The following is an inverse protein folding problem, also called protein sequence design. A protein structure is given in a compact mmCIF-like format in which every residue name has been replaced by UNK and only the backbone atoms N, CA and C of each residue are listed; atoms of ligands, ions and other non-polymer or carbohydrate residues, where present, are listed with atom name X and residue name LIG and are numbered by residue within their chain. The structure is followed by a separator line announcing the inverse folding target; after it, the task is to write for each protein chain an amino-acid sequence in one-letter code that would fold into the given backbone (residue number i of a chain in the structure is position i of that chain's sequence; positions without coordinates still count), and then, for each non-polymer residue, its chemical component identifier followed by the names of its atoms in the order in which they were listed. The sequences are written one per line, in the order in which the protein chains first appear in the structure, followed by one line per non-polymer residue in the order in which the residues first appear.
data_IF_374429446713
#
_entry.id   IF_374429446713
#
_cell.length_a   1.000
_cell.length_b   1.000
_cell.length_c   1.000
_cell.angle_alpha   90.00
_cell.angle_beta   90.00
_cell.angle_gamma   90.00
#
_symmetry.space_group_name_H-M   'P 1'
#
loop_
_entity.id
_entity.type
_entity.pdbx_description
1 polymer ?
#
# COMPACT_ATOMS: atom_id res chain seq x y z
N UNK A 1 -9.59 67.00 53.37
CA UNK A 1 -8.95 68.04 52.23
C UNK A 1 -8.83 67.23 50.82
N UNK A 2 -9.98 67.73 50.26
CA UNK A 2 -10.27 68.36 49.09
C UNK A 2 -9.72 67.37 47.82
N UNK A 3 -10.14 67.07 46.95
CA UNK A 3 -11.52 67.80 46.14
C UNK A 3 -11.63 67.04 44.73
N UNK A 4 -12.90 66.67 44.73
CA UNK A 4 -13.79 67.26 43.42
C UNK A 4 -13.46 66.89 42.20
N UNK A 5 -13.85 66.71 41.09
CA UNK A 5 -15.33 66.54 40.09
C UNK A 5 -14.96 65.13 39.10
N UNK A 6 -15.84 65.05 38.83
CA UNK A 6 -17.26 65.18 37.79
C UNK A 6 -16.67 65.88 36.66
N UNK A 7 -16.83 64.67 35.40
CA UNK A 7 -17.34 65.03 34.21
C UNK A 7 -18.30 63.91 33.43
N UNK A 8 -19.39 63.81 33.41
CA UNK A 8 -19.97 62.94 32.51
C UNK A 8 -19.62 63.53 31.02
N UNK A 9 -19.39 62.59 30.41
CA UNK A 9 -19.81 62.75 28.42
C UNK A 9 -20.55 61.68 28.43
N UNK A 10 -21.66 61.64 27.79
CA UNK A 10 -21.92 60.67 26.55
C UNK A 10 -21.05 60.20 25.32
N UNK A 11 -21.17 59.43 24.76
CA UNK A 11 -20.70 59.09 23.09
C UNK A 11 -21.85 58.31 22.63
N UNK A 12 -22.15 58.80 21.78
CA UNK A 12 -23.06 58.33 20.70
C UNK A 12 -22.71 56.93 20.19
N UNK A 13 -23.38 56.07 20.31
CA UNK A 13 -23.33 54.91 18.97
C UNK A 13 -22.93 55.37 17.77
N UNK A 14 -22.50 55.35 17.34
CA UNK A 14 -22.30 55.61 15.47
C UNK A 14 -22.27 53.76 15.24
N UNK A 15 -23.61 53.75 14.15
CA UNK A 15 -23.55 52.90 13.44
C UNK A 15 -23.08 52.95 12.02
N UNK A 16 -21.91 52.39 11.89
CA UNK A 16 -20.60 52.62 10.68
C UNK A 16 -21.55 51.15 10.10
N UNK A 17 -22.30 51.71 9.00
CA UNK A 17 -23.06 50.36 7.92
C UNK A 17 -22.27 50.35 7.20
N UNK A 18 -21.48 49.68 7.08
CA UNK A 18 -20.54 49.05 6.05
C UNK A 18 -21.60 48.38 4.75
N UNK A 19 -21.10 49.77 3.40
CA UNK A 19 -22.25 49.32 2.85
C UNK A 19 -21.49 47.80 1.92
N UNK A 20 -22.09 47.10 1.29
CA UNK A 20 -21.47 45.89 0.78
C UNK A 20 -21.86 46.57 -0.75
N UNK A 21 -20.48 46.65 -1.35
CA UNK A 21 -19.99 47.07 -2.73
C UNK A 21 -20.23 45.51 -3.68
N UNK A 22 -21.96 45.81 -4.49
CA UNK A 22 -22.02 44.67 -5.01
C UNK A 22 -20.90 44.19 -6.10
N UNK A 23 -20.31 42.80 -6.17
CA UNK A 23 -19.47 42.57 -7.15
C UNK A 23 -20.36 42.08 -9.01
N UNK A 24 -21.69 42.53 -8.96
CA UNK A 24 -22.40 42.60 -10.21
C UNK A 24 -21.54 42.81 -11.52
N UNK A 25 -20.99 44.11 -11.72
CA UNK A 25 -20.37 44.37 -12.50
C UNK A 25 -19.18 43.41 -13.24
N UNK A 26 -18.74 42.75 -12.61
CA UNK A 26 -17.24 42.00 -12.53
C UNK A 26 -17.96 40.66 -13.33
N UNK A 27 -19.11 39.93 -12.50
CA UNK A 27 -19.47 38.93 -13.03
C UNK A 27 -19.97 38.66 -14.41
N UNK A 28 -20.73 40.13 -14.85
CA UNK A 28 -21.76 40.26 -16.04
C UNK A 28 -20.49 40.37 -17.21
N UNK A 29 -19.15 41.04 -16.91
CA UNK A 29 -18.11 41.01 -17.84
C UNK A 29 -17.15 39.58 -18.13
N UNK A 30 -17.34 39.13 -16.90
CA UNK A 30 -17.25 37.43 -16.88
C UNK A 30 -17.65 36.76 -18.13
N UNK A 31 -18.89 36.71 -18.39
CA UNK A 31 -19.93 36.46 -18.72
C UNK A 31 -19.97 36.27 -20.49
N UNK A 32 -19.68 37.83 -20.73
CA UNK A 32 -19.37 38.73 -21.97
C UNK A 32 -18.48 38.14 -22.66
N UNK A 33 -16.93 38.12 -21.93
CA UNK A 33 -16.44 37.74 -22.38
C UNK A 33 -15.97 36.01 -22.86
N UNK A 34 -16.92 35.14 -22.18
CA UNK A 34 -16.93 34.22 -22.63
C UNK A 34 -17.87 33.38 -23.32
N UNK A 35 -19.49 34.05 -23.61
CA UNK A 35 -19.78 34.40 -24.91
C UNK A 35 -19.19 34.59 -26.28
N UNK A 36 -18.46 35.70 -26.01
CA UNK A 36 -17.87 35.73 -27.64
C UNK A 36 -16.51 34.75 -27.81
N UNK A 37 -15.89 34.69 -26.91
CA UNK A 37 -14.84 33.71 -27.25
C UNK A 37 -15.61 32.20 -27.72
N UNK A 38 -16.77 32.03 -27.03
CA UNK A 38 -17.77 30.48 -27.56
C UNK A 38 -18.19 30.93 -29.18
N UNK A 39 -18.49 31.93 -29.30
CA UNK A 39 -18.87 32.33 -30.93
C UNK A 39 -17.97 32.53 -31.57
N UNK A 40 -16.68 33.01 -31.44
CA UNK A 40 -15.18 33.27 -32.10
C UNK A 40 -14.95 31.46 -32.60
N UNK A 41 -14.93 30.20 -31.47
CA UNK A 41 -14.79 29.51 -31.96
C UNK A 41 -16.11 28.43 -32.47
N UNK A 42 -17.40 28.53 -32.51
CA UNK A 42 -18.16 28.49 -33.38
C UNK A 42 -18.28 28.87 -35.00
N UNK A 43 -17.12 30.03 -35.09
CA UNK A 43 -17.77 30.80 -36.33
C UNK A 43 -16.14 30.08 -36.75
N UNK A 44 -15.35 29.99 -36.47
CA UNK A 44 -14.12 29.21 -36.58
C UNK A 44 -13.88 27.85 -36.98
N UNK A 45 -14.95 26.84 -35.93
CA UNK A 45 -15.24 26.06 -36.59
C UNK A 45 -15.95 25.50 -37.70
N UNK A 46 -17.21 26.67 -37.63
CA UNK A 46 -18.00 26.70 -39.27
C UNK A 46 -17.36 26.98 -40.97
N UNK A 47 -15.96 27.60 -40.48
CA UNK A 47 -15.31 28.69 -41.65
C UNK A 47 -14.93 27.47 -42.52
N UNK A 48 -15.55 27.44 -44.11
CA UNK A 48 -15.51 26.33 -44.98
C UNK A 48 -13.96 26.76 -45.22
N UNK A 49 -12.97 25.95 -44.97
CA UNK A 49 -11.96 26.16 -45.46
C UNK A 49 -11.74 26.02 -46.67
N UNK A 50 -11.13 26.96 -47.58
CA UNK A 50 -10.42 27.28 -48.91
C UNK A 50 -10.26 26.29 -49.59
N UNK A 51 -10.84 25.57 -50.48
CA UNK A 51 -10.03 24.09 -51.01
C UNK A 51 -9.14 24.55 -52.03
N UNK A 52 -7.67 23.78 -51.56
CA UNK A 52 -6.19 24.19 -52.20
C UNK A 52 -6.74 23.29 -53.74
N UNK A 53 -6.40 24.13 -54.91
CA UNK A 53 -6.05 23.16 -55.70
C UNK A 53 -5.55 21.90 -55.91
N UNK A 54 -6.24 21.14 -56.44
CA UNK A 54 -5.38 19.48 -56.54
C UNK A 54 -3.94 19.96 -57.20
N UNK A 55 -2.80 19.15 -56.46
CA UNK A 55 -1.24 19.15 -56.75
C UNK A 55 -1.32 18.21 -57.61
N UNK A 56 -1.12 18.04 -59.21
CA UNK A 56 -1.11 16.73 -59.75
C UNK A 56 -0.33 15.66 -59.50
N UNK A 57 -0.50 14.88 -59.22
CA UNK A 57 0.03 12.96 -58.59
C UNK A 57 1.32 12.79 -59.44
N UNK A 58 2.36 12.56 -58.73
CA UNK A 58 3.42 12.21 -59.64
C UNK A 58 3.00 10.88 -60.46
N UNK A 59 3.34 10.73 -61.38
CA UNK A 59 3.08 9.62 -62.71
C UNK A 59 4.01 8.28 -62.21
N UNK A 60 2.80 7.41 -62.00
CA UNK A 60 3.16 6.15 -61.32
C UNK A 60 4.18 5.54 -62.44
N UNK A 61 5.52 5.48 -62.35
CA UNK A 61 6.60 4.72 -63.13
C UNK A 61 5.85 3.53 -62.94
N UNK A 62 5.80 2.69 -63.35
CA UNK A 62 5.25 0.87 -63.94
C UNK A 62 6.46 0.51 -64.08
N UNK A 63 7.36 0.14 -62.84
CA UNK A 63 8.26 -1.11 -63.05
C UNK A 63 7.15 -2.30 -62.78
N UNK A 64 7.38 -3.13 -63.84
CA UNK A 64 6.98 -4.39 -63.88
C UNK A 64 8.02 -4.74 -63.48
N UNK A 65 7.69 -5.45 -61.69
CA UNK A 65 8.03 -6.82 -60.82
C UNK A 65 6.67 -7.40 -60.55
N UNK A 66 6.64 -8.44 -60.97
CA UNK A 66 5.51 -9.42 -60.41
C UNK A 66 6.15 -9.46 -58.94
N UNK A 67 4.67 -10.24 -58.26
CA UNK A 67 4.79 -10.13 -57.00
C UNK A 67 6.00 -10.78 -56.92
N UNK A 68 7.49 -10.86 -56.32
CA UNK A 68 8.49 -11.82 -55.72
C UNK A 68 7.58 -12.65 -55.08
N UNK A 69 7.27 -14.11 -54.78
CA UNK A 69 7.31 -15.33 -53.76
C UNK A 69 7.99 -14.66 -52.56
N UNK A 70 7.36 -14.93 -51.81
CA UNK A 70 8.08 -14.95 -50.20
C UNK A 70 9.17 -15.55 -50.45
N UNK A 71 10.48 -15.07 -50.59
CA UNK A 71 11.72 -15.79 -50.47
C UNK A 71 11.82 -17.23 -49.53
N UNK A 72 12.07 -18.19 -50.03
CA UNK A 72 11.68 -19.76 -49.64
C UNK A 72 13.23 -19.31 -48.99
N UNK A 73 12.73 -19.54 -47.52
CA UNK A 73 13.96 -19.42 -46.46
C UNK A 73 14.62 -20.66 -46.89
N UNK A 74 15.68 -20.56 -47.48
CA UNK A 74 16.44 -22.10 -47.73
C UNK A 74 17.11 -22.45 -46.84
N UNK A 75 16.54 -23.77 -46.20
CA UNK A 75 17.30 -24.01 -44.95
C UNK A 75 18.58 -24.91 -46.18
N UNK A 76 19.76 -23.98 -45.43
CA UNK A 76 21.24 -24.24 -46.20
C UNK A 76 21.68 -25.54 -45.02
N UNK A 77 22.04 -26.70 -45.56
CA UNK A 77 22.41 -27.89 -45.76
C UNK A 77 23.80 -27.65 -45.30
N UNK A 78 24.27 -28.21 -44.14
CA UNK A 78 25.68 -28.29 -44.13
C UNK A 78 26.10 -29.94 -43.91
N UNK A 79 26.95 -30.47 -45.07
CA UNK A 79 27.07 -31.59 -44.77
C UNK A 79 28.47 -32.09 -44.24
N UNK A 80 28.85 -32.73 -43.46
CA UNK A 80 30.07 -33.24 -42.80
C UNK A 80 30.78 -34.52 -43.44
N UNK A 81 31.86 -34.48 -43.19
CA UNK A 81 32.78 -36.01 -43.22
C UNK A 81 32.34 -36.71 -42.09
N UNK A 82 32.42 -37.65 -41.47
CA UNK A 82 32.63 -38.27 -40.55
C UNK A 82 34.19 -38.49 -39.57
N UNK A 83 34.85 -38.10 -40.45
CA UNK A 83 36.34 -37.91 -39.64
C UNK A 83 36.36 -36.47 -38.96
N UNK A 84 35.38 -35.51 -39.62
CA UNK A 84 35.37 -33.90 -39.13
C UNK A 84 34.79 -34.10 -37.72
N UNK A 85 33.06 -34.74 -37.73
CA UNK A 85 32.20 -34.88 -36.48
C UNK A 85 33.16 -35.78 -35.68
N UNK A 86 34.00 -36.58 -35.48
CA UNK A 86 34.86 -36.74 -34.27
C UNK A 86 35.12 -35.95 -33.76
N UNK A 87 36.28 -35.07 -34.30
CA UNK A 87 37.22 -34.14 -33.90
C UNK A 87 36.40 -33.25 -33.16
N UNK A 88 35.34 -32.86 -33.93
CA UNK A 88 34.14 -31.60 -33.78
C UNK A 88 33.54 -31.69 -32.01
N UNK A 89 33.62 -32.98 -31.39
CA UNK A 89 33.05 -33.06 -29.86
C UNK A 89 31.45 -32.61 -29.47
N UNK A 90 31.04 -32.61 -31.62
CA UNK A 90 29.37 -31.98 -31.36
C UNK A 90 28.44 -32.83 -29.87
N UNK A 91 27.72 -31.96 -29.42
CA UNK A 91 26.70 -32.25 -28.39
C UNK A 91 25.41 -31.38 -29.32
N UNK A 92 24.54 -32.81 -28.84
CA UNK A 92 23.08 -32.15 -29.07
C UNK A 92 22.01 -32.31 -28.57
N UNK A 93 21.68 -31.64 -27.90
CA UNK A 93 19.90 -31.29 -27.39
C UNK A 93 18.94 -30.85 -27.31
N UNK A 94 18.36 -31.23 -27.01
CA UNK A 94 16.44 -31.03 -27.35
C UNK A 94 15.89 -29.80 -26.64
N UNK A 95 15.64 -28.57 -27.68
CA UNK A 95 14.89 -27.30 -27.20
C UNK A 95 13.78 -27.60 -26.56
N UNK A 96 14.22 -27.06 -24.83
CA UNK A 96 13.26 -27.38 -23.86
C UNK A 96 12.15 -25.71 -23.77
N UNK A 97 11.12 -26.14 -22.91
CA UNK A 97 10.28 -25.33 -22.74
C UNK A 97 10.64 -24.33 -21.15
N UNK A 98 10.72 -22.95 -21.15
CA UNK A 98 11.10 -22.11 -20.32
C UNK A 98 9.40 -21.06 -20.05
N UNK A 99 9.10 -20.88 -18.86
CA UNK A 99 8.15 -19.65 -18.46
C UNK A 99 8.40 -18.66 -19.34
N UNK A 100 8.02 -17.89 -19.73
CA UNK A 100 8.43 -16.26 -21.11
C UNK A 100 8.63 -15.35 -19.95
N UNK A 101 7.67 -15.85 -18.53
CA UNK A 101 7.98 -15.08 -17.24
C UNK A 101 9.42 -14.82 -16.53
N UNK A 102 10.54 -14.96 -17.22
CA UNK A 102 11.54 -14.28 -16.38
C UNK A 102 12.57 -13.35 -17.46
N UNK A 103 12.03 -13.19 -18.56
CA UNK A 103 12.09 -12.01 -19.61
C UNK A 103 11.75 -10.68 -19.63
N UNK A 104 10.69 -10.30 -18.35
CA UNK A 104 10.45 -9.04 -18.46
C UNK A 104 9.95 -8.74 -17.11
N UNK A 105 10.84 -8.79 -16.09
CA UNK A 105 10.55 -8.49 -14.67
C UNK A 105 11.03 -7.02 -14.31
N UNK A 106 10.09 -5.94 -14.14
CA UNK A 106 10.47 -4.97 -14.34
C UNK A 106 10.79 -4.52 -12.83
N UNK A 107 12.05 -4.52 -12.70
CA UNK A 107 12.71 -4.22 -11.23
C UNK A 107 13.11 -2.62 -11.03
N UNK A 108 11.98 -2.89 -9.81
CA UNK A 108 12.43 -1.09 -9.17
C UNK A 108 12.72 -1.52 -7.85
N UNK A 109 13.16 -0.41 -7.01
CA UNK A 109 13.64 -0.55 -5.80
C UNK A 109 12.67 0.10 -5.05
N UNK A 110 12.45 -0.44 -3.92
CA UNK A 110 11.30 -0.60 -2.82
C UNK A 110 11.90 -0.18 -1.36
N UNK A 111 10.75 0.59 -1.08
CA UNK A 111 11.13 0.66 0.75
C UNK A 111 10.07 -0.24 1.35
N UNK A 112 10.63 -0.44 2.75
CA UNK A 112 9.77 -1.76 3.52
C UNK A 112 8.68 -0.49 4.36
N UNK A 113 7.32 -0.28 4.94
CA UNK A 113 6.66 0.08 5.90
C UNK A 113 5.85 -0.48 6.46
N UNK A 114 5.55 0.24 7.49
CA UNK A 114 4.32 -0.55 8.16
C UNK A 114 2.90 -0.54 7.44
N UNK A 115 2.57 -1.83 7.81
CA UNK A 115 0.70 -1.50 7.59
C UNK A 115 0.10 -0.82 8.31
N UNK A 116 -0.24 0.57 7.97
CA UNK A 116 -0.70 1.47 8.58
C UNK A 116 -2.28 0.89 9.37
N UNK A 117 -3.15 -0.27 8.58
CA UNK A 117 -4.32 -0.50 9.10
C UNK A 117 -3.92 -1.63 10.09
N UNK A 118 -2.65 -1.80 10.31
CA UNK A 118 -2.34 -2.73 11.66
C UNK A 118 -1.08 -2.34 12.66
N UNK A 119 -1.73 -0.63 12.81
CA UNK A 119 -1.11 0.53 13.82
C UNK A 119 -1.72 0.22 14.73
N UNK A 120 -1.83 0.46 15.71
CA UNK A 120 -3.11 0.94 16.31
C UNK A 120 -2.80 1.71 18.35
N UNK A 121 -2.83 2.49 18.06
CA UNK A 121 -2.03 3.80 19.20
C UNK A 121 -2.87 3.19 20.28
N UNK A 122 -2.05 3.40 21.88
CA UNK A 122 -2.36 2.76 22.67
C UNK A 122 -2.41 4.69 23.66
N UNK A 123 -3.87 5.08 24.02
CA UNK A 123 -3.89 6.37 24.61
C UNK A 123 -4.27 6.34 25.43
N UNK A 124 -4.42 7.31 26.58
CA UNK A 124 -4.60 7.29 28.12
C UNK A 124 -6.08 8.01 28.08
N UNK A 125 -7.08 6.96 28.72
CA UNK A 125 -8.59 7.88 28.72
C UNK A 125 -8.55 8.84 30.03
N UNK A 126 -7.26 8.91 30.98
CA UNK A 126 -7.70 10.00 31.64
C UNK A 126 -6.52 10.74 31.86
N UNK A 127 -6.23 11.92 32.08
CA UNK A 127 -5.17 13.24 32.54
C UNK A 127 -4.39 12.79 33.76
N UNK A 128 -3.01 13.00 34.01
CA UNK A 128 -2.55 12.84 34.86
C UNK A 128 -1.24 12.53 35.06
N UNK A 129 -0.10 11.94 36.09
CA UNK A 129 1.10 12.19 35.93
C UNK A 129 1.18 10.19 35.54
N UNK A 130 2.40 10.19 34.49
CA UNK A 130 2.95 8.80 34.32
C UNK A 130 3.73 8.30 35.35
N UNK A 131 3.06 7.38 36.06
CA UNK A 131 4.21 6.60 36.62
C UNK A 131 4.91 5.80 36.58
N UNK A 132 4.29 4.66 34.99
CA UNK A 132 5.50 3.59 34.86
C UNK A 132 4.94 3.85 33.51
N UNK A 133 5.66 3.02 32.56
CA UNK A 133 5.77 2.72 31.14
C UNK A 133 6.29 0.98 31.36
N UNK A 134 6.08 -0.02 31.20
CA UNK A 134 6.45 -1.14 31.29
C UNK A 134 7.42 -1.73 29.59
N UNK A 135 6.81 -1.95 28.55
CA UNK A 135 7.30 -1.91 27.47
C UNK A 135 8.38 -0.89 26.85
N UNK A 136 9.72 -1.25 26.20
CA UNK A 136 10.19 -0.43 25.71
C UNK A 136 9.93 -1.07 24.14
N UNK A 137 10.68 -0.04 23.11
CA UNK A 137 10.46 0.17 22.06
C UNK A 137 11.52 -1.17 21.34
N UNK A 138 10.51 -1.85 20.49
CA UNK A 138 10.56 -3.06 19.65
C UNK A 138 10.34 -4.09 20.22
N UNK A 139 9.90 -4.18 21.87
CA UNK A 139 9.43 -5.44 22.68
C UNK A 139 7.60 -5.53 22.11
N UNK A 140 7.69 -7.00 22.31
CA UNK A 140 6.36 -7.37 21.72
C UNK A 140 5.13 -7.56 22.98
N UNK A 141 4.17 -7.10 22.81
CA UNK A 141 2.91 -7.19 23.34
C UNK A 141 1.77 -7.97 23.30
N UNK A 142 0.67 -8.60 24.20
CA UNK A 142 -0.29 -9.00 23.79
C UNK A 142 -1.63 -7.87 24.23
N UNK A 143 -2.41 -8.12 23.74
CA UNK A 143 -3.96 -7.54 23.76
C UNK A 143 -3.90 -7.37 25.30
N UNK A 144 -4.85 -6.67 25.99
CA UNK A 144 -5.03 -6.03 26.92
C UNK A 144 -3.34 -6.78 28.32
N UNK A 145 -2.75 -6.38 27.73
CA UNK A 145 -1.37 -6.24 28.33
C UNK A 145 -1.46 -4.81 28.95
N UNK A 146 -1.05 -5.01 30.18
CA UNK A 146 -0.66 -3.54 31.01
C UNK A 146 0.65 -3.17 30.35
N UNK A 147 0.84 -1.63 29.70
CA UNK A 147 1.57 -1.19 29.31
C UNK A 147 1.79 0.14 29.88
N UNK A 148 1.08 0.83 30.66
CA UNK A 148 1.65 1.77 30.97
C UNK A 148 0.62 1.97 32.47
N UNK A 149 1.25 2.79 33.57
CA UNK A 149 0.32 3.15 34.60
C UNK A 149 0.49 4.96 34.43
N UNK A 150 -1.00 5.46 34.75
CA UNK A 150 -1.14 6.88 35.30
C UNK A 150 -1.74 7.10 36.57
N UNK A 151 -1.30 7.87 37.07
CA UNK A 151 -1.96 8.57 37.88
C UNK A 151 -2.73 9.13 38.05
N UNK A 152 -4.16 9.45 38.37
CA UNK A 152 -4.77 10.49 38.00
C UNK A 152 -6.06 10.95 39.14
N UNK A 153 -5.84 12.27 39.38
CA UNK A 153 -6.91 12.71 40.34
C UNK A 153 -8.56 12.42 40.43
N UNK A 154 -8.78 12.71 38.72
CA UNK A 154 -10.21 12.64 38.28
C UNK A 154 -10.57 10.72 38.91
N UNK A 155 -9.93 10.37 38.27
CA UNK A 155 -10.48 8.85 38.84
C UNK A 155 -10.93 8.83 40.36
N UNK A 156 -9.68 9.31 41.32
CA UNK A 156 -10.01 8.74 43.10
C UNK A 156 -10.77 9.74 43.32
N UNK A 157 -11.04 11.05 42.30
CA UNK A 157 -12.73 11.68 43.16
C UNK A 157 -14.01 10.87 42.32
N UNK A 158 -13.65 10.42 41.10
CA UNK A 158 -14.80 10.26 40.73
C UNK A 158 -15.31 8.76 41.45
N UNK A 159 -14.11 8.06 41.94
CA UNK A 159 -14.63 6.55 43.08
C UNK A 159 -15.27 7.26 44.50
N UNK A 160 -14.58 8.51 45.18
CA UNK A 160 -15.06 9.36 46.30
C UNK A 160 -15.96 9.31 45.55
N UNK A 161 -17.04 10.23 45.23
CA UNK A 161 -18.21 10.91 44.53
C UNK A 161 -19.27 8.96 44.41
N UNK A 162 -18.55 8.59 43.62
CA UNK A 162 -19.37 7.05 43.51
C UNK A 162 -19.95 6.54 44.87
N UNK A 163 -19.26 6.57 45.65
CA UNK A 163 -19.22 5.62 46.87
C UNK A 163 -20.34 6.65 47.54
N UNK A 164 -20.27 8.08 47.86
CA UNK A 164 -21.24 9.00 48.82
C UNK A 164 -22.33 8.81 48.22
N UNK A 165 -22.82 8.55 46.88
CA UNK A 165 -23.38 8.27 46.24
C UNK A 165 -24.29 6.77 46.28
N UNK A 166 -23.42 5.84 46.66
CA UNK A 166 -24.09 4.72 46.80
C UNK A 166 -24.11 4.62 48.24
N UNK A 167 -24.00 5.69 49.18
CA UNK A 167 -24.28 5.62 51.17
C UNK A 167 -25.89 6.57 50.83
N UNK A 168 -26.20 7.36 49.79
CA UNK A 168 -27.37 8.49 49.45
C UNK A 168 -28.22 7.31 49.38
N UNK A 169 -28.03 6.18 48.01
CA UNK A 169 -28.92 5.43 47.98
C UNK A 169 -29.41 4.17 49.01
N UNK A 170 -28.39 4.12 50.09
CA UNK A 170 -28.77 3.24 50.88
C UNK A 170 -29.44 3.28 51.82
N UNK A 171 -29.63 5.12 51.87
CA UNK A 171 -30.21 5.73 53.00
C UNK A 171 -31.35 6.12 52.43
N UNK A 172 -32.15 6.47 50.92
CA UNK A 172 -32.99 6.60 50.36
C UNK A 172 -33.88 5.18 50.46
N UNK A 173 -33.19 4.20 50.37
CA UNK A 173 -33.73 2.63 49.94
C UNK A 173 -34.54 2.45 51.26
N UNK A 174 -33.74 2.77 52.75
CA UNK A 174 -34.03 2.87 54.11
C UNK A 174 -35.05 3.37 54.26
N UNK A 175 -35.07 4.63 53.75
CA UNK A 175 -36.51 5.70 53.81
C UNK A 175 -37.56 5.09 53.52
N UNK A 176 -37.07 4.88 51.53
CA UNK A 176 -39.05 4.54 51.16
C UNK A 176 -39.20 3.62 51.93
N UNK A 177 -38.26 2.15 52.35
CA UNK A 177 -39.06 1.11 52.62
C UNK A 177 -39.44 1.13 54.47
N UNK A 178 -38.98 2.40 54.71
CA UNK A 178 -39.65 2.95 56.69
C UNK A 178 -41.11 3.46 56.12
N UNK A 179 -41.39 4.11 54.78
CA UNK A 179 -42.45 5.65 54.43
C UNK A 179 -43.58 4.56 54.75
N UNK A 180 -43.03 3.93 53.35
CA UNK A 180 -44.16 2.42 52.59
C UNK A 180 -44.83 1.73 54.17
N UNK A 181 -44.07 1.20 55.07
CA UNK A 181 -44.74 0.48 56.30
C UNK A 181 -45.57 1.62 56.67
N UNK A 182 -45.48 2.67 57.24
CA UNK A 182 -45.84 4.04 57.84
C UNK A 182 -47.28 4.19 57.12
N UNK A 183 -47.24 3.77 55.67
CA UNK A 183 -48.42 4.47 54.78
C UNK A 183 -49.31 2.94 54.95
N UNK A 184 -49.12 2.18 54.92
CA UNK A 184 -49.51 0.89 55.14
C UNK A 184 -50.32 0.84 56.40
N UNK A 185 -50.14 1.70 57.36
CA UNK A 185 -50.81 1.46 58.81
C UNK A 185 -51.32 2.91 59.04
N UNK A 186 -51.46 3.94 58.49
CA UNK A 186 -52.01 5.09 57.95
C UNK A 186 -51.21 6.40 58.88
N UNK A 187 -49.93 5.66 59.08
CA UNK A 187 -49.43 6.68 60.14
C UNK A 187 -48.42 7.81 59.24
N UNK A 188 -48.38 7.80 57.84
CA UNK A 188 -47.86 8.54 56.69
C UNK A 188 -48.50 8.33 55.67
N UNK A 189 -48.49 9.77 54.90
CA UNK A 189 -49.49 10.46 54.09
C UNK A 189 -48.88 9.94 52.60
N UNK A 190 -49.99 9.83 51.39
CA UNK A 190 -49.15 9.17 50.43
C UNK A 190 -48.13 9.98 49.41
N UNK A 191 -48.26 11.50 49.52
CA UNK A 191 -46.98 12.56 49.34
C UNK A 191 -45.91 12.64 49.59
N UNK A 192 -45.71 11.50 51.25
CA UNK A 192 -44.40 11.69 51.32
C UNK A 192 -44.11 10.70 50.72
N UNK A 193 -44.80 9.16 50.69
CA UNK A 193 -44.44 8.09 49.84
C UNK A 193 -43.74 8.11 48.56
N UNK A 194 -44.55 9.14 48.01
CA UNK A 194 -44.23 10.07 46.68
C UNK A 194 -43.27 10.18 46.67
N UNK A 195 -42.80 11.60 47.40
CA UNK A 195 -41.53 12.24 47.85
C UNK A 195 -40.47 10.88 47.72
N UNK A 196 -40.70 10.24 48.76
CA UNK A 196 -39.78 9.14 48.94
C UNK A 196 -39.39 8.38 48.03
N UNK A 197 -40.22 7.69 47.07
CA UNK A 197 -40.34 7.55 46.15
C UNK A 197 -39.00 8.17 44.77
N UNK A 198 -39.08 9.38 44.74
CA UNK A 198 -38.97 10.29 43.73
C UNK A 198 -37.60 10.70 43.93
N UNK A 199 -37.02 10.78 45.25
CA UNK A 199 -35.39 10.76 46.29
C UNK A 199 -34.75 9.65 45.64
N UNK A 200 -35.24 8.42 46.06
CA UNK A 200 -34.70 6.69 45.62
C UNK A 200 -34.46 6.72 44.50
N UNK A 201 -35.35 7.75 43.37
CA UNK A 201 -35.39 7.48 42.22
C UNK A 201 -33.95 8.03 41.53
N UNK A 202 -33.87 9.46 41.77
CA UNK A 202 -33.00 10.61 41.48
C UNK A 202 -31.67 9.88 42.14
N UNK A 203 -31.44 9.49 43.10
CA UNK A 203 -30.22 8.35 43.84
C UNK A 203 -30.23 7.61 42.63
N UNK A 204 -30.82 6.56 42.50
CA UNK A 204 -30.45 5.42 41.70
C UNK A 204 -29.86 5.83 40.30
N UNK A 205 -30.53 7.22 39.95
CA UNK A 205 -30.10 7.68 38.53
C UNK A 205 -28.44 8.20 38.86
N UNK A 206 -28.11 8.95 39.76
CA UNK A 206 -27.26 9.23 40.20
C UNK A 206 -25.99 8.11 40.52
N UNK A 207 -26.23 7.13 41.03
CA UNK A 207 -25.40 6.22 41.28
C UNK A 207 -24.80 5.97 39.64
N UNK A 208 -26.00 5.26 39.24
CA UNK A 208 -26.15 5.01 37.69
C UNK A 208 -24.90 5.95 36.54
N UNK A 209 -24.97 7.21 36.57
CA UNK A 209 -24.45 8.37 36.01
C UNK A 209 -23.01 7.91 36.15
N UNK A 210 -22.69 8.00 37.74
CA UNK A 210 -21.21 8.02 38.06
C UNK A 210 -20.49 6.56 38.22
N UNK A 211 -21.28 5.16 38.44
CA UNK A 211 -20.89 4.19 37.92
C UNK A 211 -20.38 4.57 35.92
N UNK A 212 -20.94 4.82 35.60
CA UNK A 212 -20.70 4.77 33.51
C UNK A 212 -19.54 5.57 33.41
N UNK A 213 -19.37 7.11 34.41
CA UNK A 213 -18.13 7.74 34.73
C UNK A 213 -17.21 6.92 34.82
N UNK A 214 -17.12 6.02 35.89
CA UNK A 214 -16.30 5.43 36.09
C UNK A 214 -15.63 4.27 34.77
N UNK A 215 -16.45 4.01 34.47
CA UNK A 215 -16.15 2.73 33.16
C UNK A 215 -15.64 3.73 31.90
N UNK A 216 -16.00 5.02 31.72
CA UNK A 216 -15.17 5.65 30.76
C UNK A 216 -14.30 6.43 31.19
N UNK A 217 -13.87 6.57 32.28
CA UNK A 217 -12.20 6.81 32.88
C UNK A 217 -11.55 5.30 32.61
N UNK A 218 -11.88 4.05 32.10
CA UNK A 218 -11.49 2.97 32.19
C UNK A 218 -11.27 1.86 33.19
N UNK A 219 -12.05 2.42 33.99
CA UNK A 219 -12.36 1.43 35.23
C UNK A 219 -12.83 0.09 34.65
N UNK A 220 -12.76 -1.36 35.13
CA UNK A 220 -13.63 -2.34 34.52
C UNK A 220 -14.44 -2.46 35.20
N UNK A 221 -15.66 -3.16 34.98
CA UNK A 221 -16.91 -3.21 35.84
C UNK A 221 -16.42 -4.15 37.08
N UNK A 222 -16.32 -4.97 37.02
CA UNK A 222 -15.46 -5.84 37.84
C UNK A 222 -14.98 -5.07 39.52
N UNK A 223 -13.97 -3.96 39.17
CA UNK A 223 -13.44 -3.23 40.25
C UNK A 223 -14.56 -1.81 40.52
N UNK A 224 -15.10 -1.54 39.25
CA UNK A 224 -16.21 -0.55 40.43
C UNK A 224 -17.25 -1.47 40.94
N UNK A 225 -17.56 -2.59 40.32
CA UNK A 225 -18.85 -3.86 41.48
C UNK A 225 -18.20 -4.13 42.78
N UNK A 226 -16.96 -3.99 42.88
CA UNK A 226 -15.89 -4.49 44.38
C UNK A 226 -15.82 -3.14 45.53
N UNK A 227 -16.16 -1.72 44.49
CA UNK A 227 -16.05 -0.72 44.87
C UNK A 227 -17.06 -0.55 46.80
N UNK A 228 -16.42 -0.49 47.92
CA UNK A 228 -17.24 -0.42 48.22
C UNK A 228 -17.07 0.63 49.59
N UNK A 229 -15.82 1.23 49.84
CA UNK A 229 -15.11 1.80 50.78
C UNK A 229 -13.65 2.84 50.23
N UNK A 230 -13.56 3.94 51.05
CA UNK A 230 -12.92 4.87 51.18
C UNK A 230 -11.43 4.21 50.43
N UNK A 231 -11.15 3.23 51.34
CA UNK A 231 -9.48 1.98 51.47
C UNK A 231 -9.74 1.95 50.03
N UNK A 232 -10.20 1.73 49.42
CA UNK A 232 -10.41 0.73 47.98
C UNK A 232 -9.78 2.05 46.91
N UNK A 233 -9.97 3.21 47.17
CA UNK A 233 -9.98 4.43 46.28
C UNK A 233 -8.26 4.29 45.48
N UNK A 234 -8.72 4.56 44.59
CA UNK A 234 -7.31 4.02 44.08
C UNK A 234 -6.82 5.09 42.65
N UNK A 235 -5.81 6.01 42.79
CA UNK A 235 -5.38 7.17 41.40
C UNK A 235 -4.94 6.40 40.27
N UNK A 236 -4.89 5.10 40.62
CA UNK A 236 -3.82 5.17 39.31
C UNK A 236 -4.91 4.01 38.12
N UNK A 237 -4.69 4.34 37.35
CA UNK A 237 -5.13 3.32 35.95
C UNK A 237 -3.89 2.88 34.68
N UNK A 238 -4.21 1.94 35.03
CA UNK A 238 -3.61 0.61 34.07
C UNK A 238 -4.25 1.10 32.72
N UNK A 239 -3.46 1.03 31.78
CA UNK A 239 -3.51 1.40 30.10
C UNK A 239 -3.02 -0.03 29.47
N UNK A 240 -4.13 -0.61 28.98
CA UNK A 240 -3.79 -1.88 28.34
C UNK A 240 -3.46 -1.76 27.01
N UNK A 241 -2.57 -2.32 26.76
CA UNK A 241 -2.15 -2.45 25.01
C UNK A 241 -3.69 -3.13 24.09
N UNK A 242 -3.85 -2.13 23.13
CA UNK A 242 -5.60 -2.52 22.01
C UNK A 242 -5.21 -4.02 21.68
N UNK A 243 -4.39 -4.37 21.10
CA UNK A 243 -4.20 -5.18 20.09
C UNK A 243 -2.23 -5.91 20.46
N UNK A 244 -1.96 -7.23 20.02
CA UNK A 244 -0.91 -7.56 19.86
C UNK A 244 -0.08 -7.31 18.78
N UNK A 245 1.29 -6.90 19.03
CA UNK A 245 1.84 -6.45 18.26
C UNK A 245 3.83 -5.94 18.53
N UNK A 246 4.17 -5.34 17.91
CA UNK A 246 5.75 -4.73 18.62
C UNK A 246 5.24 -3.18 19.02
N UNK A 247 6.11 -2.82 19.57
CA UNK A 247 6.10 -1.23 20.25
C UNK A 247 6.93 -0.58 19.42
N UNK A 248 6.34 0.16 18.17
CA UNK A 248 7.20 0.67 17.33
C UNK A 248 7.24 2.25 17.57
N UNK A 249 6.54 3.31 18.04
CA UNK A 249 6.37 4.03 18.96
C UNK A 249 5.93 4.55 20.68
N UNK A 250 6.83 5.54 21.19
CA UNK A 250 6.84 5.61 22.35
C UNK A 250 6.82 7.03 22.49
N UNK A 251 5.74 7.73 23.35
CA UNK A 251 5.55 9.00 22.85
C UNK A 251 5.70 9.54 24.56
N UNK A 252 5.78 9.29 25.25
CA UNK A 252 5.46 9.42 26.78
C UNK A 252 6.80 8.55 28.05
N UNK A 253 7.24 9.21 29.15
CA UNK A 253 8.47 8.98 29.57
C UNK A 253 7.38 9.27 31.23
N UNK A 254 7.59 7.80 32.06
CA UNK A 254 7.43 7.88 33.46
C UNK A 254 7.79 9.46 34.33
N UNK A 255 7.17 9.98 34.86
CA UNK A 255 6.99 11.46 35.60
C UNK A 255 6.20 12.10 34.38
N UNK A 256 6.22 12.17 33.49
CA UNK A 256 5.51 13.02 32.44
C UNK A 256 4.12 13.58 32.83
N UNK A 257 3.17 14.75 32.73
CA UNK A 257 1.99 14.76 32.98
C UNK A 257 1.40 15.18 31.48
N UNK A 258 0.34 13.87 31.58
CA UNK A 258 -0.55 13.96 30.38
C UNK A 258 -1.61 14.73 30.54
N UNK A 259 -2.55 14.88 29.56
CA UNK A 259 -3.79 14.86 29.27
C UNK A 259 -4.59 13.70 28.91
N UNK A 260 -6.01 13.94 29.04
CA UNK A 260 -6.67 12.37 28.29
C UNK A 260 -6.90 12.82 27.17
N UNK A 261 -6.97 11.21 26.58
CA UNK A 261 -6.55 11.04 25.02
C UNK A 261 -5.15 11.38 24.57
N UNK A 262 -4.48 11.22 25.68
CA UNK A 262 -2.95 11.49 24.71
C UNK A 262 -2.66 10.25 24.43
N UNK A 263 -1.82 10.30 23.45
CA UNK A 263 -1.00 9.14 22.63
C UNK A 263 0.31 9.10 23.90
N UNK A 264 -0.15 7.16 23.84
CA UNK A 264 1.56 7.20 24.98
C UNK A 264 2.35 6.37 24.18
N UNK A 265 2.00 5.33 23.29
CA UNK A 265 2.62 4.45 22.51
C UNK A 265 2.13 3.99 21.28
N UNK A 266 2.81 3.30 20.23
CA UNK A 266 1.84 2.31 19.38
C UNK A 266 2.54 1.18 19.14
N UNK A 267 1.37 0.49 19.05
CA UNK A 267 1.64 -1.03 18.71
C UNK A 267 1.10 -1.02 17.44
N UNK A 268 2.31 -2.51 16.70
CA UNK A 268 2.00 -2.44 15.48
C UNK A 268 2.31 -3.92 15.03
N UNK A 269 1.05 -4.54 14.21
CA UNK A 269 1.67 -6.14 13.70
C UNK A 269 2.10 -5.82 12.58
N UNK A 270 3.08 -6.30 12.97
CA UNK A 270 4.62 -6.56 12.30
C UNK A 270 4.73 -7.99 11.04
N UNK A 271 3.46 -8.53 11.25
CA UNK A 271 3.11 -10.17 10.45
C UNK A 271 2.92 -9.65 8.79
N UNK A 272 2.91 -8.41 8.84
CA UNK A 272 2.73 -8.12 7.31
C UNK A 272 3.44 -6.25 6.67
N UNK A 273 4.19 -6.33 6.01
CA UNK A 273 4.48 -5.12 6.29
C UNK A 273 4.33 -4.73 4.83
N UNK A 274 4.67 -3.43 4.50
CA UNK A 274 4.38 -2.84 2.86
C UNK A 274 5.54 -2.57 2.18
N UNK A 275 5.53 -2.82 1.20
CA UNK A 275 6.63 -2.47 -0.02
C UNK A 275 6.13 -1.42 -1.02
N UNK A 276 6.45 -0.51 -0.40
CA UNK A 276 6.33 0.60 -1.22
C UNK A 276 7.49 1.44 -2.39
N UNK A 277 7.08 1.29 -3.75
CA UNK A 277 8.24 1.08 -4.69
C UNK A 277 7.53 2.06 -5.49
N UNK A 278 8.68 2.97 -6.29
CA UNK A 278 8.23 4.02 -7.67
C UNK A 278 8.03 3.23 -8.78
N UNK A 279 7.04 3.34 -9.69
CA UNK A 279 6.72 2.56 -10.88
C UNK A 279 6.76 3.89 -12.17
N UNK A 280 7.62 3.60 -13.19
CA UNK A 280 7.53 4.66 -14.36
C UNK A 280 6.21 4.69 -14.97
N UNK A 281 5.79 5.71 -14.99
CA UNK A 281 4.56 6.13 -16.09
C UNK A 281 4.73 5.08 -17.20
N UNK A 282 5.01 4.82 -18.46
CA UNK A 282 5.25 3.79 -19.46
C UNK A 282 5.08 2.44 -18.56
N UNK A 283 5.26 1.85 -17.63
CA UNK A 283 5.25 0.81 -17.36
C UNK A 283 4.01 0.03 -16.33
N UNK A 284 2.95 1.24 -15.50
CA UNK A 284 2.39 1.14 -15.21
C UNK A 284 0.87 0.45 -16.11
N UNK A 285 0.96 0.85 -17.38
CA UNK A 285 0.00 -0.05 -17.67
C UNK A 285 0.09 -1.48 -17.63
N UNK A 286 0.95 -2.17 -16.66
CA UNK A 286 1.25 -3.50 -16.71
C UNK A 286 1.46 -4.13 -15.26
N UNK A 287 0.90 -3.38 -14.54
CA UNK A 287 0.73 -3.44 -13.18
C UNK A 287 -0.69 -3.35 -12.60
N UNK A 288 -1.46 -3.61 -12.21
CA UNK A 288 -2.21 -3.68 -11.38
C UNK A 288 -2.92 -4.34 -10.00
N UNK A 289 -3.67 -3.71 -9.18
CA UNK A 289 -3.83 -4.43 -7.70
C UNK A 289 -4.61 -5.88 -8.11
N UNK A 290 -3.53 -6.78 -7.24
CA UNK A 290 -3.73 -8.06 -7.17
C UNK A 290 -2.37 -8.15 -8.26
N UNK A 291 -2.12 -7.35 -9.15
CA UNK A 291 -0.70 -8.38 -9.84
C UNK A 291 0.43 -8.88 -8.71
N UNK A 292 0.94 -9.87 -8.82
CA UNK A 292 2.51 -10.25 -8.23
C UNK A 292 3.10 -9.78 -8.14
N UNK A 293 4.13 -9.61 -6.67
CA UNK A 293 5.20 -8.80 -6.97
C UNK A 293 6.72 -10.33 -6.20
N UNK A 294 7.53 -10.37 -6.72
CA UNK A 294 8.39 -10.90 -6.17
C UNK A 294 9.96 -9.75 -5.37
N UNK A 295 9.85 -9.73 -4.07
CA UNK A 295 10.72 -9.37 -3.37
C UNK A 295 12.08 -9.69 -3.05
N UNK A 296 13.02 -9.02 -3.38
CA UNK A 296 14.59 -9.79 -3.17
C UNK A 296 15.41 -8.83 -1.95
N UNK A 297 15.83 -8.92 -1.67
CA UNK A 297 17.00 -8.35 -0.38
C UNK A 297 18.08 -8.77 -0.59
N UNK A 298 19.13 -7.47 -0.24
CA UNK A 298 20.42 -7.51 -0.41
C UNK A 298 21.31 -8.53 1.00
N UNK A 299 20.26 -7.93 2.24
CA UNK A 299 20.49 -8.81 3.92
C UNK A 299 20.18 -9.90 3.46
N UNK A 300 19.29 -10.45 2.39
CA UNK A 300 18.58 -12.03 2.34
C UNK A 300 18.94 -12.35 1.27
N UNK A 301 20.00 -13.02 0.71
CA UNK A 301 20.53 -13.04 -0.64
C UNK A 301 19.96 -14.99 -0.45
N UNK A 302 19.62 -14.97 -1.97
CA UNK A 302 19.01 -16.13 -2.61
C UNK A 302 17.73 -16.52 -1.96
N UNK A 303 16.94 -15.23 -1.29
CA UNK A 303 15.51 -15.45 -0.71
C UNK A 303 15.09 -14.71 -1.61
N UNK A 304 13.48 -15.38 -2.47
CA UNK A 304 13.07 -14.34 -3.12
C UNK A 304 11.09 -14.47 -2.26
N UNK A 305 10.92 -13.41 -1.50
CA UNK A 305 9.63 -13.45 -1.63
C UNK A 305 8.83 -12.82 -1.55
N UNK A 306 7.50 -13.41 -2.02
CA UNK A 306 6.54 -13.24 -2.83
C UNK A 306 5.25 -12.48 -1.93
N UNK A 307 5.12 -11.32 -2.86
CA UNK A 307 3.82 -9.84 -2.24
C UNK A 307 2.83 -10.21 -3.32
N UNK A 308 1.73 -8.86 -3.09
CA UNK A 308 0.74 -8.81 -3.97
C UNK A 308 0.74 -7.16 -4.29
N UNK A 309 0.54 -6.56 -5.51
CA UNK A 309 0.29 -5.61 -5.14
C UNK A 309 -0.82 -5.14 -4.76
N UNK A 310 -0.93 -4.26 -3.87
CA UNK A 310 -2.67 -4.15 -2.62
C UNK A 310 -3.01 -2.61 -3.28
N UNK A 311 -2.37 -1.26 -3.83
CA UNK A 311 -2.59 -0.33 -4.19
C UNK A 311 -1.81 0.11 -5.59
N UNK A 312 -1.97 0.72 -6.45
CA UNK A 312 -1.34 1.73 -7.19
C UNK A 312 -2.00 3.17 -6.81
N UNK A 313 -1.16 4.26 -7.11
CA UNK A 313 -1.28 5.89 -6.92
C UNK A 313 -2.26 6.03 -7.93
N UNK A 314 -2.93 6.59 -8.28
CA UNK A 314 -3.32 7.26 -9.19
C UNK A 314 -2.62 8.49 -9.34
N UNK A 315 -2.11 9.25 -8.58
CA UNK A 315 -1.31 10.48 -8.69
C UNK A 315 -0.09 10.02 -9.61
N UNK A 316 0.76 10.64 -10.60
CA UNK A 316 1.33 10.50 -10.99
C UNK A 316 2.75 11.65 -10.52
N UNK A 317 3.70 11.39 -9.48
CA UNK A 317 4.93 12.29 -9.30
C UNK A 317 5.22 13.06 -10.47
N UNK A 318 4.96 14.28 -10.80
CA UNK A 318 5.39 15.20 -11.90
C UNK A 318 7.29 14.99 -12.18
N UNK A 319 8.03 15.48 -11.28
CA UNK A 319 9.59 15.27 -10.87
C UNK A 319 10.37 14.19 -11.49
N UNK A 320 9.47 13.24 -11.15
CA UNK A 320 10.59 12.20 -10.84
C UNK A 320 9.14 10.70 -12.41
N UNK A 321 8.06 11.47 -12.50
CA UNK A 321 7.33 10.81 -13.46
C UNK A 321 7.38 9.57 -13.48
N UNK A 322 7.19 9.32 -11.66
CA UNK A 322 6.80 7.96 -10.98
C UNK A 322 5.35 8.04 -10.71
N UNK A 323 4.72 6.48 -10.44
CA UNK A 323 3.81 6.24 -9.18
C UNK A 323 3.82 5.52 -8.52
N UNK A 324 3.56 5.91 -7.44
CA UNK A 324 3.94 5.16 -5.56
C UNK A 324 3.00 3.46 -6.25
N UNK A 325 3.37 2.68 -6.11
CA UNK A 325 2.70 1.05 -6.17
C UNK A 325 3.07 0.59 -4.67
N UNK A 326 2.13 0.04 -3.74
CA UNK A 326 2.14 -0.56 -2.59
C UNK A 326 1.58 -2.10 -2.87
N UNK A 327 3.28 -2.89 -2.07
CA UNK A 327 2.70 -4.39 -2.35
C UNK A 327 2.51 -4.98 -1.08
N UNK A 328 1.65 -5.40 -0.70
CA UNK A 328 1.36 -6.10 0.90
C UNK A 328 2.13 -7.60 0.56
N UNK A 329 3.50 -7.86 1.95
CA UNK A 329 4.05 -8.85 1.83
C UNK A 329 3.96 -9.52 3.62
N UNK A 330 4.23 -10.56 3.08
CA UNK A 330 3.93 -11.59 4.65
C UNK A 330 5.36 -11.46 5.10
N UNK A 331 5.44 -11.23 6.15
CA UNK A 331 6.91 -10.58 7.23
C UNK A 331 6.99 -11.59 8.57
N UNK A 332 7.40 -13.09 7.85
CA UNK A 332 7.64 -14.28 8.94
C UNK A 332 8.56 -14.08 9.46
N UNK A 333 8.52 -14.38 10.95
CA UNK A 333 9.77 -14.13 12.23
C UNK A 333 10.38 -12.74 11.79
N UNK A 334 9.52 -11.79 11.37
CA UNK A 334 10.04 -9.70 11.57
C UNK A 334 10.95 -10.12 10.90
N UNK A 335 11.30 -10.70 9.49
CA UNK A 335 12.80 -10.46 9.01
C UNK A 335 13.12 -8.83 8.28
N UNK A 336 12.14 -8.49 7.47
CA UNK A 336 11.79 -7.30 7.28
C UNK A 336 11.86 -6.03 8.46
N UNK A 337 12.32 -5.18 8.35
CA UNK A 337 12.56 -4.38 9.35
C UNK A 337 11.92 -2.70 8.59
N UNK A 338 11.08 -2.01 8.97
CA UNK A 338 10.90 -1.07 8.81
C UNK A 338 11.95 -0.15 7.78
N UNK A 339 11.90 0.55 7.25
CA UNK A 339 12.99 1.44 6.54
C UNK A 339 14.01 0.58 5.47
N UNK A 340 13.51 -1.43 5.26
CA UNK A 340 14.76 -1.76 4.62
C UNK A 340 14.54 -1.01 2.71
N UNK A 341 15.57 -1.04 2.33
CA UNK A 341 15.85 -1.09 1.11
C UNK A 341 15.59 -2.31 0.13
N UNK A 342 14.64 -2.69 -0.84
CA UNK A 342 14.19 -4.04 -1.44
C UNK A 342 13.75 -4.22 -2.88
N UNK A 343 14.46 -4.68 -3.57
CA UNK A 343 14.25 -4.65 -5.44
C UNK A 343 13.07 -5.74 -5.42
N UNK A 344 11.76 -4.76 -6.22
CA UNK A 344 10.73 -5.39 -6.80
C UNK A 344 10.48 -5.74 -8.02
N UNK A 345 10.61 -6.91 -7.88
CA UNK A 345 10.18 -7.31 -9.22
C UNK A 345 8.70 -7.60 -10.24
N UNK A 346 7.74 -6.94 -10.88
CA UNK A 346 6.71 -7.05 -10.75
C UNK A 346 6.08 -8.25 -12.19
N UNK A 347 4.93 -9.03 -11.85
CA UNK A 347 4.96 -10.30 -12.37
C UNK A 347 4.04 -9.62 -13.66
N UNK A 348 4.22 -9.23 -15.05
CA UNK A 348 3.43 -9.14 -15.87
C UNK A 348 2.52 -10.19 -16.13
N UNK A 349 1.03 -9.48 -15.65
CA UNK A 349 -0.37 -10.17 -16.09
C UNK A 349 -0.43 -10.72 -17.55
N UNK A 350 -0.51 -11.80 -17.77
CA UNK A 350 -0.44 -12.69 -18.88
C UNK A 350 0.72 -13.40 -19.12
N UNK A 351 1.99 -13.05 -18.70
CA UNK A 351 3.58 -14.06 -18.70
C UNK A 351 3.20 -15.08 -18.22
N UNK A 352 2.39 -15.44 -17.55
CA UNK A 352 2.43 -16.35 -16.48
C UNK A 352 2.02 -17.91 -16.80
N UNK A 353 1.99 -18.14 -18.58
CA UNK A 353 1.55 -19.54 -18.68
C UNK A 353 2.07 -18.92 -20.68
N UNK A 354 2.93 -18.17 -20.79
CA UNK A 354 3.37 -19.38 -22.23
C UNK A 354 4.56 -19.18 -21.93
N UNK A 355 4.87 -20.70 -22.08
CA UNK A 355 6.22 -21.21 -22.28
C UNK A 355 6.44 -21.29 -23.78
N UNK A 356 8.26 -20.70 -23.81
CA UNK A 356 9.07 -20.31 -24.77
C UNK A 356 9.90 -21.04 -24.96
N UNK A 357 10.37 -21.18 -26.31
CA UNK A 357 11.55 -22.59 -26.67
C UNK A 357 12.57 -21.43 -25.99
N UNK A 358 13.52 -22.19 -25.75
CA UNK A 358 14.66 -21.86 -25.01
C UNK A 358 16.00 -22.26 -25.79
N UNK A 359 17.04 -21.84 -26.35
CA UNK A 359 18.37 -22.63 -26.30
C UNK A 359 19.05 -21.79 -25.48
N UNK A 360 20.04 -22.87 -25.33
CA UNK A 360 21.57 -22.13 -24.57
C UNK A 360 22.38 -21.19 -25.30
N UNK A 361 22.98 -20.34 -25.11
CA UNK A 361 23.81 -19.20 -25.41
C UNK A 361 24.98 -19.48 -26.57
N UNK A 362 25.46 -21.06 -25.81
CA UNK A 362 26.80 -21.44 -26.70
C UNK A 362 26.01 -22.04 -27.67
N UNK A 363 24.84 -22.75 -28.32
CA UNK A 363 24.09 -22.97 -29.39
C UNK A 363 24.35 -21.94 -30.78
N UNK A 364 24.19 -20.43 -30.05
CA UNK A 364 23.68 -19.49 -30.92
C UNK A 364 24.86 -18.75 -31.36
N UNK A 365 25.54 -18.91 -32.97
CA UNK A 365 26.28 -18.33 -33.61
C UNK A 365 25.60 -17.18 -34.60
N UNK A 366 26.23 -15.97 -34.40
CA UNK A 366 26.46 -14.92 -35.52
C UNK A 366 27.16 -15.25 -36.76
N UNK A 367 26.25 -14.86 -37.81
CA UNK A 367 26.74 -14.90 -39.39
C UNK A 367 26.66 -13.88 -39.69
N UNK A 368 27.30 -12.80 -40.27
CA UNK A 368 26.89 -11.40 -40.62
C UNK A 368 26.47 -10.64 -39.69
N UNK A 369 25.14 -10.30 -39.93
CA UNK A 369 24.27 -9.42 -38.64
C UNK A 369 23.48 -10.13 -38.29
N UNK A 370 22.99 -11.83 -38.38
CA UNK A 370 22.01 -12.43 -38.16
C UNK A 370 22.23 -13.63 -36.58
N UNK A 371 21.59 -13.92 -36.18
CA UNK A 371 21.74 -15.16 -35.29
C UNK A 371 21.54 -16.07 -35.73
N UNK A 372 21.76 -17.24 -35.41
CA UNK A 372 21.31 -18.71 -36.33
C UNK A 372 21.71 -19.71 -35.66
N UNK A 373 21.00 -20.93 -35.38
CA UNK A 373 21.12 -22.19 -35.38
C UNK A 373 21.40 -23.55 -35.62
N UNK A 374 22.28 -24.40 -35.15
CA UNK A 374 22.26 -25.38 -36.00
C UNK A 374 21.44 -26.44 -35.58
N UNK A 375 20.26 -26.93 -36.54
CA UNK A 375 19.51 -27.86 -36.22
C UNK A 375 20.18 -29.54 -36.80
N UNK A 376 20.06 -30.64 -36.13
CA UNK A 376 20.79 -31.55 -36.20
C UNK A 376 19.34 -32.30 -37.17
N UNK A 377 19.90 -33.05 -38.12
CA UNK A 377 18.29 -33.86 -39.09
C UNK A 377 18.72 -35.41 -38.19
N UNK A 378 17.94 -35.95 -38.96
CA UNK A 378 17.89 -37.60 -39.11
C UNK A 378 19.37 -38.25 -39.80
N UNK A 379 20.40 -37.77 -40.44
CA UNK A 379 21.05 -38.35 -40.72
C UNK A 379 22.32 -37.50 -39.70
N UNK A 380 23.12 -38.19 -39.54
CA UNK A 380 24.12 -37.60 -38.43
C UNK A 380 25.04 -37.15 -38.37
N UNK A 381 25.64 -36.55 -40.35
CA UNK A 381 26.23 -36.00 -41.10
C UNK A 381 26.05 -35.03 -41.48
N UNK A 382 24.26 -34.50 -41.18
CA UNK A 382 23.59 -33.39 -41.88
C UNK A 382 23.24 -32.41 -40.84
N UNK A 383 23.81 -31.02 -41.09
CA UNK A 383 23.04 -30.19 -40.42
C UNK A 383 22.10 -29.33 -41.06
N UNK A 384 21.31 -28.13 -39.94
CA UNK A 384 20.81 -26.99 -40.98
C UNK A 384 21.08 -25.83 -40.38
N UNK A 385 21.66 -25.10 -40.85
CA UNK A 385 21.76 -23.31 -40.72
C UNK A 385 20.35 -22.94 -40.52
N UNK A 386 19.52 -22.21 -39.64
CA UNK A 386 18.39 -21.99 -39.45
C UNK A 386 18.56 -20.43 -38.82
N UNK A 387 18.13 -19.18 -39.40
CA UNK A 387 18.26 -17.98 -38.61
C UNK A 387 17.28 -17.72 -37.34
N UNK A 388 17.11 -17.11 -36.32
CA UNK A 388 16.68 -17.09 -35.52
C UNK A 388 16.67 -15.97 -34.76
N UNK A 389 15.23 -15.17 -34.22
CA UNK A 389 15.03 -14.26 -33.35
C UNK A 389 15.11 -14.57 -31.75
N UNK A 390 15.92 -13.92 -31.41
CA UNK A 390 15.88 -14.21 -29.99
C UNK A 390 15.84 -12.96 -28.74
N UNK A 391 15.25 -13.08 -28.16
CA UNK A 391 14.69 -12.00 -27.17
C UNK A 391 16.14 -12.09 -25.83
N UNK A 392 16.05 -11.33 -25.12
CA UNK A 392 17.53 -10.84 -24.44
C UNK A 392 17.57 -12.11 -23.83
N UNK A 393 19.27 -12.16 -23.06
CA UNK A 393 19.66 -13.87 -22.81
C UNK A 393 19.29 -13.30 -21.29
N UNK A 394 18.64 -14.53 -20.16
CA UNK A 394 18.45 -15.01 -19.47
C UNK A 394 19.04 -16.23 -19.05
N UNK A 395 19.61 -16.41 -17.87
CA UNK A 395 20.07 -17.39 -16.95
C UNK A 395 21.45 -18.26 -17.61
N UNK A 396 22.07 -17.69 -19.06
CA UNK A 396 22.31 -18.79 -20.10
C UNK A 396 21.75 -19.11 -20.86
N UNK A 397 20.29 -18.42 -21.21
CA UNK A 397 19.23 -19.02 -21.99
C UNK A 397 18.87 -18.31 -22.56
N UNK A 398 18.70 -18.08 -23.83
CA UNK A 398 18.19 -17.05 -25.38
C UNK A 398 16.65 -17.73 -25.28
N UNK A 399 15.35 -16.98 -24.95
CA UNK A 399 14.34 -17.28 -25.36
C UNK A 399 14.11 -17.06 -27.31
N UNK A 400 13.46 -17.80 -27.55
CA UNK A 400 13.08 -17.82 -29.36
C UNK A 400 12.05 -17.42 -29.71
N UNK A 401 11.74 -16.54 -30.33
CA UNK A 401 10.80 -15.53 -30.95
C UNK A 401 10.34 -15.71 -31.78
N UNK A 402 11.25 -16.51 -33.05
CA UNK A 402 11.27 -17.44 -34.15
C UNK A 402 12.55 -17.97 -34.50
N UNK A 403 12.03 -19.10 -35.30
CA UNK A 403 12.72 -20.31 -35.89
C UNK A 403 13.14 -21.57 -35.73
N UNK A 404 13.46 -21.57 -34.16
CA UNK A 404 13.10 -22.97 -33.59
C UNK A 404 11.93 -23.55 -32.31
N UNK A 405 11.42 -24.65 -32.95
CA UNK A 405 10.52 -24.98 -32.12
C UNK A 405 10.67 -25.61 -30.79
N UNK A 406 10.05 -25.83 -29.82
CA UNK A 406 10.07 -27.16 -28.90
C UNK A 406 10.43 -28.45 -29.25
N UNK A 407 11.00 -29.21 -28.70
CA UNK A 407 11.71 -30.72 -29.28
C UNK A 407 12.15 -30.70 -30.16
N UNK A 408 12.31 -29.62 -31.22
CA UNK A 408 13.60 -29.72 -32.37
C UNK A 408 15.36 -29.75 -31.12
N UNK A 409 16.24 -30.70 -32.20
CA UNK A 409 17.78 -31.03 -31.71
C UNK A 409 18.57 -29.89 -32.56
N UNK A 410 19.32 -29.24 -31.42
CA UNK A 410 19.97 -27.87 -31.83
C UNK A 410 21.63 -28.50 -31.57
N UNK A 411 22.66 -28.04 -31.44
CA UNK A 411 24.40 -28.45 -31.03
C UNK A 411 24.15 -26.99 -30.70
N UNK A 412 24.54 -27.71 -29.47
CA UNK A 412 25.11 -26.45 -28.08
C UNK A 412 26.78 -26.51 -27.76
N UNK A 413 27.07 -27.99 -28.26
CA UNK A 413 28.82 -27.72 -28.20
C UNK A 413 29.12 -28.32 -29.60
N UNK A 414 30.55 -27.32 -30.20
CA UNK A 414 30.87 -27.62 -31.28
C UNK A 414 30.40 -26.59 -31.97
N UNK A 415 29.50 -25.93 -31.93
CA UNK A 415 28.62 -25.12 -33.49
C UNK A 415 29.69 -24.23 -33.74
N UNK A 416 30.69 -23.41 -33.19
CA UNK A 416 31.21 -22.98 -33.34
C UNK A 416 32.22 -23.18 -35.20
N UNK A 417 33.12 -24.53 -34.56
CA UNK A 417 33.50 -25.36 -35.91
C UNK A 417 32.53 -25.74 -37.02
N UNK A 418 31.15 -26.15 -37.19
CA UNK A 418 30.00 -25.71 -37.92
C UNK A 418 30.09 -24.65 -38.86
N UNK A 419 30.05 -23.57 -37.75
CA UNK A 419 30.27 -22.14 -38.59
C UNK A 419 31.69 -22.12 -39.33
N UNK A 420 32.45 -22.38 -39.08
CA UNK A 420 33.77 -22.64 -39.47
C UNK A 420 33.90 -23.28 -40.83
N UNK A 421 33.06 -24.67 -40.95
CA UNK A 421 32.74 -25.22 -42.14
C UNK A 421 31.96 -24.83 -42.98
N UNK A 422 30.98 -23.94 -42.36
CA UNK A 422 30.30 -23.35 -43.33
C UNK A 422 30.30 -22.43 -44.07
N UNK A 423 31.66 -21.65 -43.12
CA UNK A 423 32.32 -20.56 -43.66
C UNK A 423 33.50 -20.59 -45.23
N UNK A 424 33.99 -21.79 -45.00
CA UNK A 424 34.88 -22.68 -45.43
C UNK A 424 34.04 -23.02 -47.27
N UNK A 425 33.09 -23.86 -46.99
CA UNK A 425 31.92 -23.92 -47.93
C UNK A 425 31.80 -22.68 -49.36
N UNK A 426 31.54 -21.58 -48.75
CA UNK A 426 30.56 -20.52 -49.15
C UNK A 426 31.97 -19.65 -49.99
N UNK A 427 33.16 -20.09 -49.85
CA UNK A 427 34.57 -19.20 -49.93
C UNK A 427 35.01 -20.52 -51.06
N UNK A 428 34.40 -21.62 -51.24
CA UNK A 428 35.11 -22.30 -51.94
C UNK A 428 34.55 -22.49 -53.44
N UNK A 429 33.09 -21.91 -52.99
CA UNK A 429 32.10 -21.77 -54.65
C UNK A 429 32.41 -20.01 -55.24
N UNK A 430 33.16 -19.37 -54.99
CA UNK A 430 33.41 -18.21 -55.60
C UNK A 430 35.00 -18.13 -55.97
#
# INVERSE_FOLDING_TARGET
MNDKQKVSRETETSVTTKRVRSRQPLIVAVVAVVAIVSIAFVAWLLWPGKSGKPVPAPRAVSFGETPGQPAATGEQKLSLLPEQLQQAGLRIETVGERPAAEAETQMTTGIVQANIYKETPVVSLVGGIVRRVSPELGQMVRRGQQVAVVFSNELADSQSKYLTALAELDEHHRHHARTAKLVEIGAASREELEMANTKLRDAKSNVTNLRQKLLLLGMSSQRVNSLRSTSQVSSEVSVPAPSTGTITSRAVNPGEVIEANKELMRVTDLSTVWVVGQVYEKDLAKIHVGSGANVTSETYPNRTFRGRVSYVDPKIDQASRTAQVRIELANPGQMFKIGMYVNVGFATLGAAEKTMPVVPKDAVQTIGNQQHVFLATQNPNEFILRPVQLGPASNGFYPVMEGVNVGDRIVTQGSFLLRAEWLKTRFDEH
#
